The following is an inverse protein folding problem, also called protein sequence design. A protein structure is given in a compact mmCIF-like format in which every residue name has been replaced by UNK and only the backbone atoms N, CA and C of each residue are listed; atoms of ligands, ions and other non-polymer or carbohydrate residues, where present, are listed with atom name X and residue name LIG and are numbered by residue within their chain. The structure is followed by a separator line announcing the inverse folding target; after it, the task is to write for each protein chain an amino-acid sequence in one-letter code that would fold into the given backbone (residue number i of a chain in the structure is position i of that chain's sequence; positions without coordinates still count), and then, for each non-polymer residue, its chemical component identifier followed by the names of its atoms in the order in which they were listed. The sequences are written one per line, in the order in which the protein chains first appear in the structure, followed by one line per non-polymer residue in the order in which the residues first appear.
data_IF_349301210565
#
_entry.id   IF_349301210565
#
_cell.length_a   1.000
_cell.length_b   1.000
_cell.length_c   1.000
_cell.angle_alpha   90.00
_cell.angle_beta   90.00
_cell.angle_gamma   90.00
#
_symmetry.space_group_name_H-M   'P 1'
#
loop_
_entity.id
_entity.type
_entity.pdbx_description
1 polymer ?
#
# COMPACT_ATOMS: atom_id res chain seq x y z
N UNK A 1 -8.11 21.93 -22.46
CA UNK A 1 -8.51 20.74 -23.17
C UNK A 1 -8.21 19.62 -22.53
N UNK A 2 -9.45 19.31 -21.97
CA UNK A 2 -9.01 18.14 -20.66
C UNK A 2 -8.39 16.87 -20.66
N UNK A 3 -7.34 16.81 -19.79
CA UNK A 3 -7.91 15.28 -19.24
C UNK A 3 -7.85 15.10 -17.69
N UNK A 4 -9.02 15.03 -17.04
CA UNK A 4 -8.98 14.89 -15.19
C UNK A 4 -8.66 13.34 -15.08
N UNK A 5 -8.17 13.52 -14.71
CA UNK A 5 -7.49 11.86 -14.36
C UNK A 5 -6.85 11.58 -12.99
N UNK A 6 -7.08 12.84 -11.94
CA UNK A 6 -6.48 11.85 -10.42
C UNK A 6 -7.62 12.94 -9.47
N UNK A 7 -9.01 12.92 -9.87
CA UNK A 7 -9.88 13.65 -8.90
C UNK A 7 -11.38 13.34 -8.84
N UNK A 8 -10.84 11.79 -8.82
CA UNK A 8 -12.23 10.63 -8.29
C UNK A 8 -11.44 9.80 -7.46
N UNK A 9 -10.86 10.28 -6.49
CA UNK A 9 -10.83 8.80 -5.41
C UNK A 9 -10.83 10.46 -3.86
N UNK A 10 -11.91 10.90 -3.91
CA UNK A 10 -12.14 12.11 -3.30
C UNK A 10 -13.43 12.39 -2.63
N UNK A 11 -14.71 11.85 -2.47
CA UNK A 11 -15.72 11.68 -1.39
C UNK A 11 -16.04 11.16 -0.95
N UNK A 12 -15.45 9.68 -0.21
CA UNK A 12 -15.58 9.13 1.39
C UNK A 12 -14.61 8.21 1.47
N UNK A 13 -13.49 9.47 2.54
CA UNK A 13 -13.08 9.35 3.45
C UNK A 13 -13.62 8.35 4.37
N UNK A 14 -13.99 7.22 4.14
CA UNK A 14 -14.63 6.61 5.28
C UNK A 14 -13.54 6.23 6.35
N UNK A 15 -13.77 7.12 7.55
CA UNK A 15 -12.46 7.09 8.88
C UNK A 15 -12.53 5.61 9.07
N UNK A 16 -11.40 5.56 8.45
CA UNK A 16 -10.84 3.86 9.36
C UNK A 16 -11.04 3.72 10.84
N UNK A 17 -11.13 2.87 11.66
CA UNK A 17 -11.03 2.86 12.62
C UNK A 17 -9.74 2.76 13.94
N UNK A 18 -9.91 3.56 14.57
CA UNK A 18 -8.32 4.17 15.23
C UNK A 18 -7.47 2.58 15.15
N UNK A 19 -7.00 2.15 14.27
CA UNK A 19 -6.04 1.37 13.81
C UNK A 19 -4.61 2.03 14.05
N UNK A 20 -3.39 1.97 15.33
CA UNK A 20 -2.68 2.59 14.90
C UNK A 20 -1.56 2.64 14.06
N UNK A 21 -0.93 3.41 13.24
CA UNK A 21 -0.04 3.35 11.99
C UNK A 21 0.99 2.27 12.17
N UNK A 22 1.62 2.21 13.09
CA UNK A 22 2.45 1.09 12.93
C UNK A 22 1.96 -0.39 13.35
N UNK A 23 0.39 -0.59 13.37
CA UNK A 23 -0.06 -1.69 13.42
C UNK A 23 -0.18 -2.19 12.11
N UNK A 24 -1.06 -1.17 10.95
CA UNK A 24 -1.14 -1.75 9.19
C UNK A 24 0.20 -1.41 8.99
N UNK A 25 1.19 -0.91 9.05
CA UNK A 25 2.60 -1.00 8.71
C UNK A 25 3.15 -2.17 8.98
N UNK A 26 2.99 -2.91 9.94
CA UNK A 26 3.60 -4.29 10.34
C UNK A 26 3.01 -5.19 9.81
N UNK A 27 1.63 -5.06 10.03
CA UNK A 27 0.70 -6.00 8.95
C UNK A 27 0.87 -6.41 7.34
N UNK A 28 1.13 -5.15 6.92
CA UNK A 28 1.11 -5.12 5.15
C UNK A 28 2.56 -5.59 4.89
N UNK A 29 3.37 -5.19 5.52
CA UNK A 29 4.87 -5.82 5.15
C UNK A 29 5.28 -7.17 5.54
N UNK A 30 4.71 -7.97 6.49
CA UNK A 30 4.57 -8.81 6.69
C UNK A 30 4.04 -9.76 5.15
N UNK A 31 2.50 -9.43 4.87
CA UNK A 31 1.54 -9.85 4.00
C UNK A 31 2.81 -9.77 2.01
N UNK A 32 3.40 -8.82 2.34
CA UNK A 32 3.98 -8.51 1.21
C UNK A 32 5.56 -9.14 0.94
N UNK A 33 5.95 -9.53 2.56
CA UNK A 33 7.33 -10.27 2.32
C UNK A 33 6.84 -11.64 1.93
N UNK A 34 5.63 -12.18 2.30
CA UNK A 34 5.50 -13.62 2.24
C UNK A 34 5.20 -13.33 0.45
N UNK A 35 4.51 -12.73 0.24
CA UNK A 35 3.53 -12.88 -1.23
C UNK A 35 5.30 -13.08 -1.94
N UNK A 36 5.71 -11.80 -1.86
CA UNK A 36 7.25 -11.49 -2.75
C UNK A 36 8.21 -12.48 -2.37
N UNK A 37 8.53 -13.57 -1.38
CA UNK A 37 9.26 -14.28 -0.88
C UNK A 37 10.71 -13.53 -0.53
N UNK A 38 10.54 -12.79 0.31
CA UNK A 38 11.55 -11.48 0.39
C UNK A 38 11.71 -11.54 2.40
N UNK A 39 12.65 -10.97 2.75
CA UNK A 39 12.87 -10.66 3.75
C UNK A 39 12.25 -9.13 4.37
N UNK A 40 11.42 -9.43 5.48
CA UNK A 40 10.93 -7.85 5.25
C UNK A 40 11.79 -6.66 5.97
N UNK A 41 13.18 -6.87 6.22
CA UNK A 41 14.30 -6.15 6.31
C UNK A 41 14.61 -5.38 5.15
N UNK A 42 14.61 -6.51 4.40
CA UNK A 42 14.30 -5.85 2.65
C UNK A 42 13.36 -5.08 2.68
N UNK A 43 12.21 -4.85 2.64
CA UNK A 43 11.29 -3.54 2.32
C UNK A 43 11.64 -2.52 3.12
N UNK A 44 11.77 -2.61 4.42
CA UNK A 44 12.83 -1.53 5.02
C UNK A 44 13.68 -0.65 5.11
N UNK A 45 14.46 -2.00 3.74
CA UNK A 45 16.12 -0.83 4.40
C UNK A 45 15.86 0.71 3.12
N UNK A 46 17.27 1.27 3.20
CA UNK A 46 17.02 2.17 2.66
C UNK A 46 17.79 2.15 1.13
N UNK A 47 17.78 0.90 0.94
CA UNK A 47 18.98 0.78 -0.67
C UNK A 47 17.86 0.46 -1.64
N UNK A 48 18.10 0.80 -3.08
CA UNK A 48 17.04 0.73 -3.97
C UNK A 48 16.84 -0.76 -4.20
N UNK A 49 17.57 -1.76 -3.56
CA UNK A 49 17.57 -3.28 -4.04
C UNK A 49 17.68 -3.76 -5.55
N UNK A 50 16.96 -5.34 -5.68
CA UNK A 50 16.32 -5.35 -6.77
C UNK A 50 15.31 -5.35 -7.08
N UNK A 51 14.94 -5.47 -8.76
CA UNK A 51 13.33 -4.86 -9.51
C UNK A 51 12.39 -5.21 -8.26
N UNK A 52 12.69 -6.64 -8.04
CA UNK A 52 11.28 -7.45 -7.41
C UNK A 52 11.24 -6.81 -5.79
N UNK A 53 12.48 -6.18 -5.24
CA UNK A 53 12.10 -5.64 -3.32
C UNK A 53 11.62 -4.46 -3.91
N UNK A 54 11.75 -3.50 -4.96
CA UNK A 54 11.40 -2.30 -5.48
C UNK A 54 9.97 -2.43 -5.75
N UNK A 55 9.76 -3.43 -6.24
CA UNK A 55 7.95 -3.45 -6.89
C UNK A 55 7.18 -3.79 -5.57
N UNK A 56 7.88 -5.04 -4.58
CA UNK A 56 7.49 -5.42 -3.10
C UNK A 56 7.26 -3.64 -2.52
N UNK A 57 7.79 -3.01 -2.44
CA UNK A 57 8.10 -1.92 -1.37
C UNK A 57 6.94 -0.85 -1.90
N UNK A 58 7.09 -0.51 -3.41
CA UNK A 58 5.95 0.05 -4.28
C UNK A 58 4.20 -0.34 -3.90
N UNK A 59 3.72 -2.11 -3.93
CA UNK A 59 2.98 -2.62 -3.76
C UNK A 59 2.64 -2.02 -2.00
N UNK A 60 3.79 -2.17 -1.14
CA UNK A 60 3.39 -2.16 0.58
C UNK A 60 2.67 -0.20 0.98
N UNK A 61 3.44 0.45 0.00
CA UNK A 61 3.08 2.16 0.06
C UNK A 61 1.66 2.01 -0.83
N UNK A 62 1.82 1.07 -1.67
CA UNK A 62 -0.01 1.15 -2.14
C UNK A 62 -0.83 1.18 -1.05
N UNK A 63 -0.73 0.08 -0.72
CA UNK A 63 -1.43 -0.91 0.23
C UNK A 63 -2.33 -0.26 1.31
N UNK A 64 -0.83 0.35 1.72
CA UNK A 64 -0.96 1.35 3.11
C UNK A 64 -1.67 2.89 2.22
N UNK A 65 -2.03 3.02 1.51
CA UNK A 65 -2.75 4.41 0.93
C UNK A 65 -3.71 3.99 0.68
N UNK A 66 -4.07 3.35 -0.84
CA UNK A 66 -5.15 3.56 -1.02
C UNK A 66 -6.23 1.78 -0.50
N UNK A 67 -5.82 1.22 -0.20
CA UNK A 67 -6.00 0.17 0.79
C UNK A 67 -6.26 -0.02 2.10
N UNK A 68 -5.78 0.82 2.85
CA UNK A 68 -6.08 0.91 4.57
C UNK A 68 -6.17 2.71 4.72
N UNK A 69 -6.27 3.80 3.35
CA UNK A 69 -6.70 4.88 3.69
C UNK A 69 -5.66 5.50 4.37
N UNK A 70 -4.66 5.46 4.70
CA UNK A 70 -3.53 6.64 5.09
C UNK A 70 -2.90 7.73 4.37
N UNK A 71 -2.66 8.65 4.80
CA UNK A 71 -2.19 9.77 3.96
C UNK A 71 -0.78 9.63 3.31
N UNK A 72 -0.22 9.96 2.07
CA UNK A 72 0.84 9.41 1.55
C UNK A 72 2.65 10.27 2.73
N UNK A 73 1.97 11.19 3.48
CA UNK A 73 2.82 11.28 4.30
C UNK A 73 3.42 10.31 5.51
N UNK A 74 1.94 9.67 5.96
CA UNK A 74 1.73 9.26 7.18
C UNK A 74 2.81 7.67 6.36
N UNK A 75 2.35 7.38 5.35
CA UNK A 75 2.89 6.15 4.72
C UNK A 75 4.32 6.44 4.51
N UNK A 76 5.00 7.46 3.85
CA UNK A 76 6.35 8.14 3.60
C UNK A 76 6.62 8.41 5.02
N UNK A 77 6.45 8.26 6.18
CA UNK A 77 7.16 8.34 7.44
C UNK A 77 7.13 7.24 7.95
N UNK A 78 6.51 6.28 7.86
CA UNK A 78 6.56 4.43 7.94
C UNK A 78 7.24 3.88 7.26
N UNK A 79 7.16 4.16 5.95
CA UNK A 79 8.39 3.27 5.79
C UNK A 79 10.04 4.45 4.96
N UNK A 80 10.19 5.50 5.90
CA UNK A 80 11.07 6.46 5.46
C UNK A 80 11.88 6.92 4.50
N UNK A 81 10.37 7.12 4.03
CA UNK A 81 10.24 8.02 2.27
C UNK A 81 9.32 9.29 2.57
N UNK A 82 9.94 9.92 1.49
CA UNK A 82 9.13 11.61 0.77
C UNK A 82 7.79 11.02 0.50
N UNK A 83 6.77 11.67 0.69
CA UNK A 83 5.44 11.67 0.04
C UNK A 83 5.32 11.73 -1.60
N UNK A 84 6.35 11.99 -2.23
CA UNK A 84 5.99 12.05 -3.63
C UNK A 84 6.92 10.89 -4.00
N UNK A 85 7.85 9.69 -2.92
CA UNK A 85 7.94 8.34 -3.32
C UNK A 85 7.07 7.97 -3.16
N UNK A 86 6.28 7.84 -2.05
CA UNK A 86 4.67 7.04 -1.89
C UNK A 86 3.92 7.31 -3.07
N UNK A 87 3.48 8.76 -3.85
CA UNK A 87 2.43 8.63 -4.82
C UNK A 87 3.46 8.23 -6.27
N UNK A 88 4.75 8.24 -6.28
CA UNK A 88 5.19 7.54 -7.49
C UNK A 88 4.86 6.04 -7.44
N UNK A 89 5.19 5.48 -6.28
CA UNK A 89 4.92 4.22 -5.85
C UNK A 89 3.47 3.94 -6.46
N UNK A 90 2.33 4.82 -5.92
CA UNK A 90 1.11 4.40 -6.34
C UNK A 90 0.79 4.51 -8.10
N UNK A 91 1.20 5.52 -8.63
CA UNK A 91 1.24 5.73 -10.30
C UNK A 91 2.03 4.61 -11.00
N UNK A 92 3.29 4.07 -10.27
CA UNK A 92 3.54 3.07 -11.05
C UNK A 92 3.00 1.38 -10.42
N UNK A 93 2.06 1.28 -9.53
CA UNK A 93 1.33 0.09 -9.23
C UNK A 93 -0.09 -0.23 -10.28
N UNK A 94 -0.62 1.32 -9.99
CA UNK A 94 -2.12 1.72 -11.19
C UNK A 94 -1.58 1.22 -12.48
N UNK A 95 -1.02 1.58 -13.19
CA UNK A 95 -0.08 1.26 -14.69
C UNK A 95 0.67 0.07 -14.40
N UNK A 96 0.73 -0.94 -13.66
CA UNK A 96 0.55 -2.26 -13.76
C UNK A 96 -0.46 -2.96 -13.40
N UNK A 97 -1.61 -2.37 -13.23
CA UNK A 97 -2.79 -3.24 -12.77
C UNK A 97 -3.77 -3.26 -14.23
N UNK A 98 -3.04 -2.40 -15.67
CA UNK A 98 -3.42 -3.00 -16.73
C UNK A 98 -2.94 -4.41 -16.85
N UNK A 99 -2.35 -5.62 -16.36
CA UNK A 99 -1.55 -6.97 -16.49
C UNK A 99 -2.84 -7.21 -15.34
N UNK A 100 -3.85 -8.21 -16.19
CA UNK A 100 -4.94 -8.80 -15.52
C UNK A 100 -4.31 -10.02 -14.63
N UNK A 101 -3.08 -10.35 -14.23
CA UNK A 101 -2.61 -11.55 -13.47
C UNK A 101 -2.21 -10.72 -11.95
N UNK A 102 -1.70 -9.43 -12.05
CA UNK A 102 -1.63 -8.55 -11.67
C UNK A 102 -2.33 -7.62 -10.60
N UNK A 103 -3.38 -7.28 -11.64
CA UNK A 103 -4.75 -6.67 -11.06
C UNK A 103 -5.58 -7.60 -9.99
N UNK A 104 -5.47 -9.15 -10.41
CA UNK A 104 -5.84 -9.84 -9.12
C UNK A 104 -5.43 -9.86 -7.76
N UNK A 105 -3.95 -9.77 -8.25
CA UNK A 105 -3.08 -10.26 -6.95
C UNK A 105 -3.55 -8.66 -6.13
N UNK A 106 -3.74 -7.65 -6.77
CA UNK A 106 -3.56 -6.63 -5.76
C UNK A 106 -5.01 -6.10 -5.22
N UNK A 107 -5.65 -7.03 -5.76
CA UNK A 107 -7.69 -6.86 -5.65
C UNK A 107 -7.71 -7.84 -4.60
N UNK A 108 -6.63 -9.52 -4.08
CA UNK A 108 -6.60 -10.51 -3.48
C UNK A 108 -6.07 -9.61 -2.03
N UNK A 109 -4.79 -9.01 -2.08
CA UNK A 109 -3.90 -8.32 -1.28
C UNK A 109 -5.10 -7.17 -0.70
N UNK A 110 -5.35 -6.16 -1.37
CA UNK A 110 -6.82 -5.46 -0.92
C UNK A 110 -7.46 -6.15 0.19
N UNK A 111 -8.25 -6.88 -0.02
CA UNK A 111 -9.67 -7.72 0.40
C UNK A 111 -8.50 -8.31 1.51
N UNK A 112 -7.35 -8.90 1.64
CA UNK A 112 -6.64 -9.11 2.81
C UNK A 112 -6.26 -8.05 3.79
N UNK A 113 -6.41 -6.86 3.76
CA UNK A 113 -5.48 -5.85 4.43
C UNK A 113 -6.90 -5.17 4.83
N UNK A 114 -8.26 -5.13 3.71
CA UNK A 114 -9.33 -4.97 4.66
C UNK A 114 -10.00 -5.73 5.56
N UNK A 115 -10.31 -6.84 5.56
CA UNK A 115 -10.58 -7.81 6.77
C UNK A 115 -9.20 -7.42 8.35
N UNK A 116 -8.23 -6.66 8.16
CA UNK A 116 -7.84 -6.34 9.20
C UNK A 116 -8.93 -4.93 9.91
N UNK A 117 -9.81 -4.18 9.30
CA UNK A 117 -10.51 -3.20 9.60
C UNK A 117 -12.06 -3.85 10.29
N UNK A 118 -11.99 -4.98 9.96
CA UNK A 118 -13.29 -6.05 10.66
C UNK A 118 -13.46 -6.46 11.57
N UNK A 119 -12.39 -6.64 12.40
CA UNK A 119 -12.32 -7.62 13.87
C UNK A 119 -12.06 -6.95 14.81
N UNK A 120 -13.15 -5.64 15.04
CA UNK A 120 -12.69 -4.50 16.53
C UNK A 120 -14.05 -4.50 16.32
N UNK A 121 -15.21 -5.58 16.77
CA UNK A 121 -16.45 -5.78 16.55
C UNK A 121 -16.85 -6.81 17.96
N UNK A 122 -15.92 -7.72 18.11
CA UNK A 122 -16.82 -8.76 19.22
C UNK A 122 -15.58 -8.95 20.64
N UNK A 123 -15.83 -8.47 21.51
CA UNK A 123 -14.83 -8.34 22.96
C UNK A 123 -15.05 -7.87 23.79
#
# INVERSE_FOLDING_TARGET
MMDHGVDLIRSETRSVPDMSVPIVHGFISRVIASVYEIDVAHLLAPTRGTATIALARQVAMYLAHVGCGLTLTEVGRQFGRDRTTVAHACEVVEGRREDESFDQMIELLEQSVAMLQLNEGEG
#
